data_IF_097659241703
#
_entry.id   IF_097659241703
#
_cell.length_a   1.000
_cell.length_b   1.000
_cell.length_c   1.000
_cell.angle_alpha   90.00
_cell.angle_beta   90.00
_cell.angle_gamma   90.00
#
_symmetry.space_group_name_H-M   'P 1'
#
loop_
_entity.id
_entity.type
_entity.pdbx_description
1 polymer ?
#
# COMPACT_ATOMS: atom_id res chain seq x y z
N UNK A 1 -1.55 23.51 61.12
CA UNK A 1 -1.93 22.54 61.18
C UNK A 1 -3.29 22.01 61.93
N UNK A 2 -3.67 21.10 60.76
CA UNK A 2 -4.82 20.22 61.40
C UNK A 2 -6.19 20.30 62.59
N UNK A 3 -7.01 21.32 62.44
CA UNK A 3 -8.12 20.77 63.30
C UNK A 3 -8.91 19.67 63.38
N UNK A 4 -8.86 18.94 64.05
CA UNK A 4 -9.44 18.03 64.71
C UNK A 4 -11.18 17.31 64.58
N UNK A 5 -11.50 16.46 64.11
CA UNK A 5 -12.90 15.56 64.44
C UNK A 5 -14.05 15.55 65.59
N UNK A 6 -15.06 15.52 65.00
CA UNK A 6 -15.88 14.57 65.74
C UNK A 6 -17.43 15.19 65.89
N UNK A 7 -18.11 14.33 65.83
CA UNK A 7 -18.86 13.56 65.44
C UNK A 7 -20.50 13.41 64.83
N UNK A 8 -20.20 12.45 63.86
CA UNK A 8 -21.22 11.31 63.88
C UNK A 8 -22.85 11.26 64.31
N UNK A 9 -24.50 10.73 63.97
CA UNK A 9 -24.24 9.08 62.94
C UNK A 9 -25.71 9.14 62.76
N UNK A 10 -26.39 8.64 61.82
CA UNK A 10 -26.79 7.16 61.49
C UNK A 10 -27.95 7.40 60.61
N UNK A 11 -27.63 6.30 59.30
CA UNK A 11 -28.87 5.50 58.68
C UNK A 11 -30.40 6.05 57.95
N UNK A 12 -30.92 5.70 57.16
CA UNK A 12 -30.90 4.31 56.64
C UNK A 12 -31.71 4.49 55.10
N UNK A 13 -31.26 3.32 54.35
CA UNK A 13 -31.66 2.67 53.34
C UNK A 13 -33.71 2.88 52.15
N UNK A 14 -32.96 2.67 51.16
CA UNK A 14 -33.62 2.01 50.09
C UNK A 14 -33.42 1.61 49.36
N UNK A 15 -33.37 0.50 48.58
CA UNK A 15 -33.39 0.08 46.69
C UNK A 15 -34.74 -0.99 47.03
N UNK A 16 -35.16 -1.39 46.22
CA UNK A 16 -35.17 -1.52 44.20
C UNK A 16 -36.08 -1.34 43.68
N UNK A 17 -35.98 -1.11 42.31
CA UNK A 17 -36.39 -1.65 41.44
C UNK A 17 -35.74 -2.34 39.87
N UNK A 18 -36.27 -3.67 39.65
CA UNK A 18 -35.80 -3.80 38.24
C UNK A 18 -36.74 -3.81 37.30
N UNK A 19 -36.38 -3.06 35.98
CA UNK A 19 -37.13 -3.89 35.28
C UNK A 19 -35.92 -3.98 33.88
N UNK A 20 -36.30 -5.10 32.80
CA UNK A 20 -35.37 -4.95 31.99
C UNK A 20 -36.42 -5.50 30.65
N UNK A 21 -35.52 -4.59 29.30
CA UNK A 21 -35.92 -5.05 27.93
C UNK A 21 -34.67 -4.60 27.23
N UNK A 22 -33.80 -5.54 27.21
CA UNK A 22 -33.33 -5.83 25.32
C UNK A 22 -33.49 -5.43 24.19
N UNK A 23 -31.95 -4.57 24.20
CA UNK A 23 -31.48 -4.79 22.87
C UNK A 23 -31.74 -4.30 21.67
N UNK A 24 -31.83 -3.70 20.97
CA UNK A 24 -31.70 -2.85 19.45
C UNK A 24 -30.11 -2.92 18.86
N UNK A 25 -29.74 -3.50 18.50
CA UNK A 25 -28.34 -3.20 17.67
C UNK A 25 -28.95 -2.00 16.74
N UNK A 26 -28.84 -0.86 16.40
CA UNK A 26 -28.75 -0.06 15.36
C UNK A 26 -26.90 -0.42 14.90
N UNK A 27 -26.47 -1.07 13.90
CA UNK A 27 -25.31 -0.57 13.38
C UNK A 27 -25.86 -0.26 12.16
N UNK A 28 -25.48 0.88 12.23
CA UNK A 28 -25.23 1.99 10.77
C UNK A 28 -24.31 1.66 10.03
N UNK A 29 -24.43 1.31 9.06
CA UNK A 29 -23.53 0.94 8.34
C UNK A 29 -22.98 2.55 7.58
N UNK A 30 -21.63 2.50 8.51
CA UNK A 30 -21.02 3.86 7.76
C UNK A 30 -20.12 3.22 6.18
N UNK A 31 -21.23 3.89 5.22
CA UNK A 31 -20.52 4.01 3.95
C UNK A 31 -19.58 4.81 3.84
N UNK A 32 -18.45 5.27 4.60
CA UNK A 32 -17.96 5.88 4.76
C UNK A 32 -17.42 6.64 2.49
N UNK A 33 -17.83 7.80 2.88
CA UNK A 33 -17.30 8.33 1.43
C UNK A 33 -15.49 7.75 1.11
N UNK A 34 -15.30 7.60 0.11
CA UNK A 34 -14.00 7.11 -0.75
C UNK A 34 -12.51 8.19 0.06
N UNK A 35 -11.25 7.93 0.61
CA UNK A 35 -10.73 8.56 1.56
C UNK A 35 -9.96 10.08 0.28
N UNK A 36 -10.24 9.45 -1.03
CA UNK A 36 -9.57 10.47 -1.93
C UNK A 36 -10.58 10.57 -3.23
N UNK A 37 -10.64 11.47 -3.78
CA UNK A 37 -11.67 11.34 -4.47
C UNK A 37 -10.90 11.48 -6.33
N UNK A 38 -10.94 10.69 -6.56
CA UNK A 38 -10.84 10.23 -8.27
C UNK A 38 -11.32 11.64 -9.13
N UNK A 39 -10.78 12.47 -9.96
CA UNK A 39 -11.06 13.08 -10.71
C UNK A 39 -10.75 12.09 -11.82
N UNK A 40 -11.99 12.26 -12.67
CA UNK A 40 -12.19 11.31 -14.09
C UNK A 40 -12.24 12.27 -15.13
N UNK A 41 -10.92 12.76 -15.53
CA UNK A 41 -10.85 13.60 -16.39
C UNK A 41 -10.49 12.95 -17.79
N UNK A 42 -10.71 12.15 -18.83
CA UNK A 42 -10.50 11.53 -19.63
C UNK A 42 -11.29 11.12 -20.42
N UNK A 43 -12.42 11.91 -21.58
CA UNK A 43 -13.39 10.84 -22.52
C UNK A 43 -12.26 10.90 -23.62
N UNK A 44 -11.27 10.17 -23.92
CA UNK A 44 -10.58 10.52 -25.73
C UNK A 44 -11.15 9.36 -26.09
N UNK A 45 -11.63 9.49 -27.44
CA UNK A 45 -12.20 8.29 -28.31
C UNK A 45 -11.43 7.44 -28.60
N UNK A 46 -11.38 6.30 -28.84
CA UNK A 46 -10.33 4.93 -29.33
C UNK A 46 -11.29 4.68 -30.28
N UNK A 47 -10.78 5.07 -31.18
CA UNK A 47 -10.83 4.06 -32.46
C UNK A 47 -10.50 2.56 -32.23
N UNK A 48 -11.34 2.17 -32.95
CA UNK A 48 -10.83 0.53 -32.72
C UNK A 48 -9.73 0.30 -34.14
N UNK A 49 -8.69 -0.68 -33.89
CA UNK A 49 -7.84 -1.39 -35.35
C UNK A 49 -6.62 -1.65 -34.30
N UNK A 50 -6.20 -2.71 -35.07
CA UNK A 50 -4.91 -3.37 -34.56
C UNK A 50 -4.23 -4.00 -33.51
N UNK A 51 -3.55 -5.19 -33.21
CA UNK A 51 -3.28 -6.25 -32.53
C UNK A 51 -2.93 -6.00 -31.30
N UNK A 52 -3.10 -6.39 -30.23
CA UNK A 52 -2.70 -6.07 -28.82
C UNK A 52 -1.17 -6.09 -28.96
N UNK A 53 -1.06 -4.66 -28.56
CA UNK A 53 0.73 -4.18 -28.46
C UNK A 53 1.08 -4.78 -27.50
N UNK A 54 2.44 -5.35 -27.73
CA UNK A 54 3.06 -5.99 -26.83
C UNK A 54 3.19 -5.29 -25.34
N UNK A 55 2.33 -5.47 -24.09
CA UNK A 55 2.25 -4.96 -22.53
C UNK A 55 3.15 -4.35 -22.65
N UNK A 56 4.44 -4.65 -22.58
CA UNK A 56 5.73 -3.46 -22.30
C UNK A 56 6.16 -2.65 -23.14
N UNK A 57 5.48 -2.35 -24.08
CA UNK A 57 5.79 -1.62 -25.39
C UNK A 57 4.77 -0.08 -24.81
N UNK A 58 3.02 -0.71 -24.17
CA UNK A 58 2.57 0.29 -23.57
C UNK A 58 3.36 0.99 -22.42
N UNK A 59 3.42 0.26 -21.91
CA UNK A 59 4.45 0.57 -20.46
C UNK A 59 5.65 1.98 -20.70
N UNK A 60 6.37 1.58 -21.62
CA UNK A 60 7.30 2.12 -21.71
C UNK A 60 6.90 3.63 -22.67
N UNK A 61 5.80 3.62 -22.92
CA UNK A 61 5.19 5.24 -23.52
C UNK A 61 5.01 5.63 -22.51
N UNK A 62 4.47 5.57 -21.65
CA UNK A 62 3.44 5.88 -20.20
C UNK A 62 4.26 6.61 -19.13
N UNK A 63 5.61 5.92 -19.34
CA UNK A 63 6.48 6.61 -17.86
C UNK A 63 7.91 6.40 -18.42
N UNK A 64 8.64 7.33 -19.41
CA UNK A 64 9.86 6.78 -19.78
C UNK A 64 10.86 7.51 -18.43
N UNK A 65 10.75 7.96 -17.98
CA UNK A 65 11.41 9.14 -16.95
C UNK A 65 11.51 8.20 -15.94
N UNK A 66 10.69 7.23 -15.19
CA UNK A 66 10.99 6.25 -13.97
C UNK A 66 11.32 4.99 -14.73
N UNK A 67 11.65 4.67 -15.90
CA UNK A 67 11.95 3.61 -16.78
C UNK A 67 13.61 3.95 -16.95
N UNK A 68 14.15 4.69 -17.28
CA UNK A 68 15.51 5.43 -17.26
C UNK A 68 15.91 5.35 -15.67
N UNK A 69 15.46 5.86 -14.69
CA UNK A 69 15.50 6.12 -13.36
C UNK A 69 15.93 4.32 -12.73
N UNK A 70 15.10 3.20 -13.33
CA UNK A 70 14.98 2.31 -13.04
C UNK A 70 15.19 0.67 -13.63
N UNK A 71 16.32 1.19 -14.83
CA UNK A 71 16.70 0.96 -15.66
C UNK A 71 17.38 -1.03 -15.13
N UNK A 72 18.27 -0.44 -14.26
CA UNK A 72 19.26 -1.65 -13.59
C UNK A 72 18.77 -2.55 -13.10
N UNK A 73 17.51 -2.14 -12.68
CA UNK A 73 16.12 -3.09 -12.02
C UNK A 73 15.57 -3.96 -12.73
N UNK A 74 15.92 -5.44 -13.68
CA UNK A 74 15.27 -6.51 -14.15
C UNK A 74 14.14 -6.24 -13.86
N UNK A 75 13.56 -6.95 -15.26
CA UNK A 75 11.88 -6.95 -15.06
C UNK A 75 11.07 -8.30 -15.60
N UNK A 76 10.04 -8.91 -14.97
CA UNK A 76 9.43 -9.67 -16.04
C UNK A 76 8.08 -9.57 -15.78
N UNK A 77 7.49 -9.82 -16.54
CA UNK A 77 6.10 -9.61 -17.62
C UNK A 77 5.57 -11.23 -16.43
N UNK A 78 4.51 -10.37 -15.63
CA UNK A 78 3.98 -11.56 -14.88
C UNK A 78 2.35 -11.74 -14.88
N UNK A 79 0.94 -11.81 -15.25
CA UNK A 79 -0.09 -11.62 -15.12
C UNK A 79 -0.39 -10.41 -15.76
N UNK A 80 0.52 -9.95 -17.04
CA UNK A 80 0.36 -8.65 -17.79
C UNK A 80 0.55 -7.23 -17.27
N UNK A 81 1.28 -7.14 -15.81
CA UNK A 81 2.20 -6.19 -15.16
C UNK A 81 3.57 -6.37 -15.30
N UNK A 82 4.78 -5.39 -15.93
CA UNK A 82 6.16 -5.63 -15.44
C UNK A 82 6.55 -5.52 -13.98
N UNK A 83 6.75 -6.67 -13.17
CA UNK A 83 7.06 -6.89 -11.98
C UNK A 83 8.59 -6.89 -11.74
N UNK A 84 9.02 -5.87 -10.64
CA UNK A 84 10.45 -5.97 -10.59
C UNK A 84 11.12 -7.58 -9.95
N UNK A 85 12.51 -7.76 -11.06
CA UNK A 85 12.67 -8.97 -10.06
C UNK A 85 13.75 -8.25 -9.13
N UNK A 86 13.45 -8.16 -7.88
CA UNK A 86 13.82 -8.32 -6.67
C UNK A 86 13.27 -8.49 -5.20
N UNK A 87 14.63 -9.50 -4.50
CA UNK A 87 14.16 -9.68 -3.69
C UNK A 87 13.92 -8.80 -2.46
N UNK A 88 13.42 -9.03 -0.81
CA UNK A 88 12.95 -7.88 0.20
C UNK A 88 14.12 -7.11 0.05
N UNK A 89 15.46 -7.68 0.46
CA UNK A 89 16.66 -7.14 0.88
C UNK A 89 17.30 -6.14 -0.13
N UNK A 90 16.99 -6.75 -1.54
CA UNK A 90 17.59 -5.91 -2.41
C UNK A 90 16.78 -4.66 -2.85
N UNK A 91 15.25 -5.07 -2.90
CA UNK A 91 14.05 -4.00 -3.18
C UNK A 91 14.26 -2.71 -1.72
N UNK A 92 15.03 -2.94 -0.75
CA UNK A 92 14.91 -1.95 0.33
C UNK A 92 16.20 -1.44 -0.31
N UNK A 93 17.73 -2.06 -0.42
CA UNK A 93 18.36 -1.25 -0.91
C UNK A 93 18.60 -0.77 -1.83
N UNK A 94 17.50 -1.23 -3.09
CA UNK A 94 17.37 -0.11 -3.83
C UNK A 94 16.60 1.47 -3.52
N UNK A 95 15.59 1.04 -2.77
CA UNK A 95 14.70 2.13 -2.14
C UNK A 95 15.52 3.26 -1.11
N UNK A 96 16.88 2.71 -0.35
CA UNK A 96 17.52 3.22 0.38
C UNK A 96 18.29 4.38 -0.80
N UNK A 97 19.42 3.71 -1.81
CA UNK A 97 19.91 3.96 -3.03
C UNK A 97 19.40 5.46 -3.86
N UNK A 98 17.96 5.21 -3.63
CA UNK A 98 16.98 6.26 -4.75
C UNK A 98 17.22 7.32 -4.22
N UNK A 99 16.99 7.34 -2.97
CA UNK A 99 16.98 8.43 -2.31
C UNK A 99 17.81 9.33 -1.71
N UNK A 100 18.98 8.41 -2.07
CA UNK A 100 20.67 9.11 -1.86
C UNK A 100 20.81 10.45 -2.67
N UNK A 101 21.72 11.76 -2.38
CA UNK A 101 21.38 12.43 -3.44
C UNK A 101 22.11 12.54 -4.30
N UNK A 102 23.19 11.98 -4.67
CA UNK A 102 24.03 11.52 -5.67
C UNK A 102 23.12 10.76 -6.95
N UNK A 103 22.06 10.10 -6.61
CA UNK A 103 21.11 9.26 -7.38
C UNK A 103 19.77 9.52 -7.75
N UNK A 104 19.48 10.80 -6.95
CA UNK A 104 17.49 11.66 -6.80
C UNK A 104 17.64 12.12 -8.44
N UNK A 105 16.30 11.72 -8.33
CA UNK A 105 16.03 11.57 -9.94
C UNK A 105 15.32 13.71 -9.46
N UNK A 106 14.67 13.92 -11.03
CA UNK A 106 13.81 15.27 -10.40
C UNK A 106 12.79 15.64 -10.04
N UNK A 107 12.36 14.26 -9.57
CA UNK A 107 10.61 14.26 -9.03
C UNK A 107 10.91 13.08 -8.29
N UNK A 108 10.34 12.92 -6.88
CA UNK A 108 10.13 11.49 -6.49
C UNK A 108 9.76 10.26 -7.35
N UNK A 109 10.66 8.92 -7.13
CA UNK A 109 9.84 7.81 -7.56
C UNK A 109 8.84 7.21 -6.97
N UNK A 110 7.84 6.75 -7.89
CA UNK A 110 6.76 6.29 -7.34
C UNK A 110 6.78 4.59 -7.12
N UNK A 111 6.94 3.71 -6.12
CA UNK A 111 6.95 2.67 -5.85
C UNK A 111 5.49 1.92 -5.72
N UNK A 112 5.00 0.92 -6.03
CA UNK A 112 3.51 0.24 -5.59
C UNK A 112 3.74 -1.54 -5.36
N UNK A 113 2.84 -2.25 -5.48
CA UNK A 113 3.00 -3.13 -4.75
C UNK A 113 2.37 -4.06 -5.85
N UNK A 114 2.02 -5.20 -6.60
CA UNK A 114 1.34 -6.22 -7.38
C UNK A 114 0.48 -7.77 -6.64
N UNK A 115 -0.71 -7.35 -6.48
CA UNK A 115 -1.13 -9.25 -5.94
C UNK A 115 -2.22 -9.66 -7.07
N UNK A 116 -3.02 -10.46 -6.57
CA UNK A 116 -4.05 -11.19 -7.59
C UNK A 116 -4.82 -10.11 -7.54
N UNK A 117 -5.61 -9.45 -6.65
CA UNK A 117 -6.76 -8.34 -6.99
C UNK A 117 -6.05 -6.94 -7.87
N UNK A 118 -4.78 -6.62 -7.66
CA UNK A 118 -4.28 -5.91 -9.02
C UNK A 118 -4.55 -6.03 -10.26
N UNK A 119 -4.03 -7.76 -9.96
CA UNK A 119 -4.12 -8.16 -11.51
C UNK A 119 -5.45 -8.29 -12.32
N UNK A 120 -6.52 -8.64 -11.42
CA UNK A 120 -7.90 -8.60 -11.78
C UNK A 120 -8.26 -7.13 -12.61
N UNK A 121 -8.16 -6.23 -11.58
CA UNK A 121 -8.76 -4.57 -11.62
C UNK A 121 -7.99 -4.28 -12.50
N UNK A 122 -6.15 -4.63 -12.85
CA UNK A 122 -6.16 -3.89 -14.28
C UNK A 122 -6.65 -4.51 -14.88
N UNK A 123 -6.99 -5.87 -15.36
CA UNK A 123 -7.71 -6.47 -16.31
C UNK A 123 -8.77 -5.74 -16.61
N UNK A 124 -9.88 -4.82 -15.64
CA UNK A 124 -11.25 -4.84 -15.60
C UNK A 124 -11.20 -3.56 -15.51
N UNK A 125 -10.39 -2.69 -14.94
CA UNK A 125 -10.78 -1.16 -14.73
C UNK A 125 -9.46 -0.44 -15.74
N UNK A 126 -9.80 0.51 -16.84
CA UNK A 126 -8.45 1.08 -17.41
C UNK A 126 -8.40 1.91 -16.62
N UNK A 127 -8.76 3.07 -15.64
CA UNK A 127 -7.97 4.02 -14.43
C UNK A 127 -7.04 3.24 -13.75
N UNK A 128 -7.32 2.27 -13.49
CA UNK A 128 -6.34 1.38 -12.39
C UNK A 128 -5.12 0.74 -13.07
N UNK A 129 -5.25 0.29 -14.36
CA UNK A 129 -4.18 -0.02 -14.86
C UNK A 129 -3.73 0.49 -15.64
N UNK A 130 -4.21 2.17 -15.95
CA UNK A 130 -2.95 3.64 -16.61
C UNK A 130 -2.26 3.84 -14.84
N UNK A 131 -3.70 4.17 -13.64
CA UNK A 131 -2.13 4.21 -12.52
C UNK A 131 -1.02 2.96 -12.00
N UNK A 132 -1.19 1.83 -12.65
CA UNK A 132 -0.43 1.01 -12.25
C UNK A 132 0.97 0.81 -12.94
N UNK A 133 0.53 1.18 -14.72
CA UNK A 133 1.55 1.21 -15.91
C UNK A 133 2.43 2.16 -15.27
N UNK A 134 1.88 3.54 -14.85
CA UNK A 134 2.77 4.96 -14.49
C UNK A 134 3.66 4.72 -13.20
N UNK A 135 3.52 3.76 -12.48
CA UNK A 135 4.46 3.28 -11.88
C UNK A 135 5.67 3.05 -12.14
N UNK A 136 7.34 3.77 -11.13
CA UNK A 136 8.21 3.46 -11.29
C UNK A 136 8.67 1.87 -11.41
N UNK A 137 8.50 1.38 -10.12
CA UNK A 137 8.88 0.23 -9.80
C UNK A 137 7.51 -0.33 -9.24
N UNK A 138 7.19 -1.99 -9.73
CA UNK A 138 6.10 -2.82 -9.40
C UNK A 138 6.19 -4.43 -8.27
N UNK A 139 6.36 -3.91 -7.08
CA UNK A 139 6.49 -5.15 -6.35
C UNK A 139 5.73 -6.51 -6.49
N UNK A 140 6.26 -7.89 -6.48
CA UNK A 140 5.27 -8.87 -6.08
C UNK A 140 5.00 -9.26 -4.79
N UNK A 141 3.47 -8.74 -4.46
CA UNK A 141 3.03 -8.84 -2.80
C UNK A 141 2.22 -10.62 -2.88
N UNK A 142 1.91 -10.66 -4.01
CA UNK A 142 1.29 -12.09 -3.92
C UNK A 142 2.20 -13.56 -4.22
N UNK A 143 1.54 -14.47 -3.24
CA UNK A 143 3.19 -15.83 -3.75
C UNK A 143 2.36 -16.33 -4.99
N UNK A 144 1.08 -16.23 -5.36
CA UNK A 144 1.02 -16.74 -6.76
C UNK A 144 1.33 -16.27 -7.60
N UNK A 145 2.06 -14.97 -7.63
CA UNK A 145 2.97 -14.62 -8.73
C UNK A 145 4.24 -14.79 -8.70
N UNK A 146 4.44 -15.04 -7.94
CA UNK A 146 5.58 -15.68 -7.32
C UNK A 146 6.21 -17.20 -8.00
N UNK A 147 5.11 -18.10 -7.54
CA UNK A 147 4.77 -19.47 -8.17
C UNK A 147 5.25 -19.54 -9.94
N UNK A 148 3.68 -18.92 -10.11
CA UNK A 148 3.88 -18.81 -11.66
C UNK A 148 5.11 -17.85 -12.54
N UNK A 149 5.51 -17.21 -11.87
CA UNK A 149 7.22 -16.79 -12.50
C UNK A 149 7.92 -17.80 -12.73
N UNK A 150 8.01 -18.53 -11.38
CA UNK A 150 9.30 -19.85 -11.65
C UNK A 150 8.43 -20.73 -12.43
N UNK A 151 7.43 -20.98 -12.49
CA UNK A 151 7.19 -22.10 -13.42
C UNK A 151 6.94 -21.36 -15.60
N UNK A 152 6.70 -20.14 -15.75
CA UNK A 152 6.27 -19.43 -17.07
C UNK A 152 7.45 -18.83 -17.37
N UNK A 153 8.36 -17.94 -16.71
CA UNK A 153 8.91 -16.39 -16.66
C UNK A 153 10.42 -17.60 -16.72
N UNK A 154 11.36 -16.80 -17.80
CA UNK A 154 12.85 -16.98 -17.46
C UNK A 154 13.12 -16.32 -16.69
N UNK A 155 12.82 -15.56 -16.54
CA UNK A 155 13.51 -14.74 -15.22
C UNK A 155 12.19 -14.32 -14.14
N UNK A 156 12.56 -15.09 -13.37
CA UNK A 156 11.39 -15.72 -12.55
C UNK A 156 11.43 -14.50 -11.34
N UNK A 157 10.74 -13.75 -10.49
CA UNK A 157 11.00 -13.31 -9.20
C UNK A 157 11.04 -14.04 -8.60
N UNK A 158 12.38 -13.23 -7.53
CA UNK A 158 13.01 -14.40 -6.71
C UNK A 158 12.52 -14.70 -5.65
N UNK A 159 11.45 -13.96 -4.73
CA UNK A 159 10.59 -14.10 -3.92
C UNK A 159 9.12 -13.21 -3.83
N UNK A 160 8.78 -13.23 -2.56
CA UNK A 160 7.27 -12.56 -2.65
C UNK A 160 7.83 -11.19 -1.78
N UNK A 161 7.72 -10.20 -1.89
CA UNK A 161 7.65 -8.94 -1.09
C UNK A 161 6.53 -8.19 -1.27
N UNK A 162 6.22 -8.39 0.08
CA UNK A 162 5.25 -7.91 0.90
C UNK A 162 5.48 -6.37 1.40
N UNK A 163 4.18 -5.85 1.28
CA UNK A 163 4.79 -4.26 1.72
C UNK A 163 4.57 -4.24 3.29
N UNK A 164 4.45 -5.07 3.81
CA UNK A 164 4.63 -4.83 5.51
C UNK A 164 5.79 -5.28 5.60
N UNK A 165 6.39 -6.45 4.95
CA UNK A 165 7.86 -7.09 5.10
C UNK A 165 9.04 -5.86 4.89
N UNK A 166 8.44 -5.46 4.00
CA UNK A 166 9.24 -4.49 2.61
C UNK A 166 9.45 -2.89 4.04
N UNK A 167 8.88 -2.62 4.79
CA UNK A 167 8.13 -1.87 5.42
C UNK A 167 9.69 -1.71 6.69
N UNK A 168 9.49 -3.21 7.07
CA UNK A 168 10.48 -3.38 8.12
C UNK A 168 11.81 -3.06 8.01
N UNK A 169 11.92 -3.95 6.72
CA UNK A 169 13.67 -3.85 6.01
C UNK A 169 13.73 -2.24 6.26
N UNK A 170 13.13 -1.28 5.61
CA UNK A 170 13.50 -0.35 5.14
C UNK A 170 13.52 0.68 5.86
N UNK A 171 12.71 0.68 7.27
CA UNK A 171 12.52 1.08 8.87
C UNK A 171 13.76 1.22 9.72
N UNK A 172 14.62 -0.17 9.63
CA UNK A 172 15.64 -0.60 10.32
C UNK A 172 17.02 0.12 8.94
N UNK A 173 17.40 -0.06 8.14
CA UNK A 173 17.93 0.86 7.02
C UNK A 173 18.24 2.38 7.43
N UNK A 174 16.68 3.02 7.40
CA UNK A 174 16.29 4.23 7.08
C UNK A 174 16.94 4.81 8.99
N UNK A 175 16.77 4.15 9.91
CA UNK A 175 17.11 4.11 11.31
C UNK A 175 18.67 4.18 11.02
N UNK A 176 19.46 3.40 10.94
CA UNK A 176 20.53 3.24 10.69
C UNK A 176 21.60 4.33 9.99
N UNK A 177 20.93 4.95 8.80
CA UNK A 177 21.26 5.96 7.34
C UNK A 177 20.56 7.34 8.33
N UNK A 178 19.53 7.48 9.40
CA UNK A 178 19.15 8.77 10.12
C UNK A 178 18.13 9.42 8.93
N UNK A 179 17.56 8.28 7.83
CA UNK A 179 16.66 8.92 6.77
C UNK A 179 15.17 9.01 7.39
N UNK A 180 14.23 9.57 7.13
CA UNK A 180 12.81 10.51 7.26
C UNK A 180 12.10 9.35 6.69
N UNK A 181 10.71 9.28 6.99
CA UNK A 181 9.86 8.85 6.97
C UNK A 181 8.49 9.89 7.13
N UNK A 182 7.93 10.05 6.44
CA UNK A 182 6.28 10.50 6.34
C UNK A 182 5.29 8.91 6.34
N UNK A 183 4.18 9.13 7.33
CA UNK A 183 3.49 8.29 7.23
C UNK A 183 1.70 8.66 6.70
N UNK A 184 1.41 9.00 5.77
CA UNK A 184 -0.19 9.39 5.04
C UNK A 184 -1.31 8.39 4.89
N UNK A 185 -2.38 8.04 5.68
CA UNK A 185 -3.21 7.14 5.62
C UNK A 185 -3.89 6.71 6.41
N UNK A 186 -4.59 5.73 5.81
CA UNK A 186 -5.70 5.02 7.03
C UNK A 186 -6.48 5.95 7.89
N UNK A 187 -7.05 5.86 8.82
CA UNK A 187 -8.23 6.57 9.97
C UNK A 187 -7.29 7.41 10.62
N UNK A 188 -7.75 7.93 11.29
CA UNK A 188 -7.46 9.00 12.56
C UNK A 188 -6.39 7.69 13.75
N UNK A 189 -7.38 7.48 14.04
CA UNK A 189 -6.64 6.43 15.39
C UNK A 189 -6.25 5.34 15.03
N UNK A 190 -5.99 4.21 13.44
CA UNK A 190 -5.43 3.34 13.02
C UNK A 190 -3.98 4.21 12.78
N UNK A 191 -3.54 5.68 12.14
CA UNK A 191 -2.67 6.08 11.89
C UNK A 191 -2.00 6.28 12.80
N UNK A 192 -2.82 7.13 13.80
CA UNK A 192 -2.08 7.59 15.35
C UNK A 192 -1.39 6.49 16.45
N UNK A 193 -1.92 5.07 15.67
CA UNK A 193 -1.72 3.48 16.63
C UNK A 193 -0.11 3.36 15.70
N UNK A 194 -0.38 3.24 14.66
CA UNK A 194 0.50 2.96 13.66
C UNK A 194 1.68 3.56 13.92
N UNK A 195 1.69 5.10 13.79
CA UNK A 195 3.16 5.87 14.19
C UNK A 195 3.82 5.49 15.18
N UNK A 196 2.80 5.38 16.66
CA UNK A 196 3.34 5.13 18.04
C UNK A 196 3.97 3.45 18.06
N UNK A 197 3.30 2.60 17.68
CA UNK A 197 4.05 1.52 17.36
C UNK A 197 5.36 0.81 16.43
N UNK A 198 5.59 1.89 14.97
CA UNK A 198 6.80 2.54 14.86
C UNK A 198 7.74 3.10 15.51
N UNK A 199 7.54 3.74 16.09
CA UNK A 199 8.58 4.64 17.36
C UNK A 199 8.71 3.83 18.75
N UNK A 200 8.27 3.18 18.57
CA UNK A 200 8.42 2.21 19.92
C UNK A 200 9.80 0.75 19.24
N UNK A 201 9.10 0.35 17.88
CA UNK A 201 9.97 -0.47 16.81
C UNK A 201 10.86 -0.27 16.81
N UNK A 202 11.07 1.47 16.09
CA UNK A 202 12.29 1.89 15.84
C UNK A 202 12.88 3.42 16.62
N UNK A 203 12.84 3.21 17.75
CA UNK A 203 13.26 4.56 18.35
C UNK A 203 14.06 5.80 18.13
N UNK A 204 15.36 5.43 17.23
CA UNK A 204 16.10 6.25 16.13
C UNK A 204 15.40 7.10 14.87
N UNK A 205 14.53 5.88 14.38
CA UNK A 205 14.04 6.10 13.14
C UNK A 205 12.78 7.66 13.03
N UNK A 206 13.52 8.29 12.26
CA UNK A 206 12.57 10.15 12.06
C UNK A 206 11.60 10.00 11.42
N UNK A 207 10.46 10.03 12.12
CA UNK A 207 8.87 10.07 11.54
C UNK A 207 8.61 11.74 11.40
N UNK A 208 9.08 12.52 10.63
CA UNK A 208 8.81 13.98 10.13
C UNK A 208 7.54 14.44 10.36
N UNK A 209 6.75 13.47 10.01
CA UNK A 209 5.04 13.38 9.94
C UNK A 209 4.39 12.53 9.63
N UNK A 210 3.01 12.92 9.64
CA UNK A 210 2.20 12.12 9.73
C UNK A 210 0.81 12.22 10.01
N UNK A 211 0.07 11.68 8.61
CA UNK A 211 -1.45 12.48 9.06
C UNK A 211 -2.91 11.28 8.06
N UNK A 212 -3.72 10.98 8.84
CA UNK A 212 -5.30 10.26 7.90
C UNK A 212 -5.24 10.14 6.77
N UNK A 213 -6.23 9.16 6.07
CA UNK A 213 -6.30 9.34 4.77
C UNK A 213 -7.40 10.48 4.00
N UNK A 214 -8.23 10.10 5.05
CA UNK A 214 -9.45 11.07 4.98
C UNK A 214 -9.20 12.39 4.89
N UNK A 215 -8.64 13.60 4.00
CA UNK A 215 -8.61 14.62 3.69
C UNK A 215 -9.14 14.88 2.07
N UNK A 216 -9.84 15.88 1.94
CA UNK A 216 -10.21 16.60 0.71
C UNK A 216 -9.98 17.66 0.57
N UNK A 217 -9.95 18.43 -1.12
CA UNK A 217 -10.33 19.62 -1.26
C UNK A 217 -8.56 20.48 -0.78
N UNK A 218 -8.99 21.79 -0.37
CA UNK A 218 -7.80 22.95 0.43
C UNK A 218 -6.98 22.05 1.91
N UNK A 219 -8.03 20.99 2.22
CA UNK A 219 -7.52 20.44 3.47
C UNK A 219 -6.36 19.44 2.97
N UNK A 220 -6.23 18.67 1.85
CA UNK A 220 -5.50 17.80 1.34
C UNK A 220 -4.41 18.72 0.90
N UNK A 221 -4.82 19.93 0.34
CA UNK A 221 -3.81 20.39 -0.87
C UNK A 221 -2.62 21.15 0.34
N UNK A 222 -3.08 21.72 1.17
CA UNK A 222 -2.06 22.29 2.38
C UNK A 222 -1.54 21.14 2.55
N UNK A 223 -1.80 19.68 3.19
CA UNK A 223 -1.46 18.33 3.84
C UNK A 223 -0.46 17.97 2.56
N UNK A 224 -0.26 18.13 1.07
CA UNK A 224 0.26 17.64 0.51
C UNK A 224 1.44 19.20 0.48
N UNK A 225 1.36 20.01 0.50
CA UNK A 225 2.51 21.11 0.68
C UNK A 225 3.39 20.98 1.90
N UNK A 226 2.56 20.92 3.55
CA UNK A 226 3.59 20.08 4.20
C UNK A 226 4.26 18.97 4.48
N UNK A 227 3.68 18.32 3.25
CA UNK A 227 4.55 16.74 2.99
C UNK A 227 5.96 16.72 2.09
N UNK A 228 5.84 18.01 0.89
CA UNK A 228 6.75 18.54 0.21
C UNK A 228 7.32 19.27 1.27
N UNK A 229 7.05 20.32 2.10
CA UNK A 229 7.87 21.28 2.36
C UNK A 229 8.96 20.50 3.77
N UNK A 230 7.87 19.30 4.69
CA UNK A 230 9.47 18.55 5.41
C UNK A 230 10.49 17.61 4.40
N UNK A 231 10.00 17.88 2.96
CA UNK A 231 11.26 16.65 2.17
C UNK A 231 11.16 15.53 2.99
N UNK A 232 10.33 14.50 3.08
CA UNK A 232 11.25 13.34 3.76
C UNK A 232 11.15 12.11 2.78
N UNK A 233 12.28 11.53 3.18
CA UNK A 233 12.99 10.43 1.97
C UNK A 233 12.32 9.21 1.59
N UNK A 234 10.89 8.87 2.48
CA UNK A 234 10.14 7.40 2.22
C UNK A 234 8.72 8.50 2.94
N UNK A 235 8.23 8.63 1.59
CA UNK A 235 6.16 9.00 1.73
C UNK A 235 5.46 7.56 1.73
N UNK A 236 5.71 6.94 2.79
CA UNK A 236 4.36 5.80 2.96
C UNK A 236 3.20 6.16 3.13
N UNK A 237 2.27 5.67 2.06
CA UNK A 237 0.98 6.00 1.27
C UNK A 237 -0.34 4.85 1.53
N UNK A 238 -1.17 4.94 2.19
CA UNK A 238 -1.66 3.93 2.81
C UNK A 238 -3.31 4.16 2.40
N UNK A 239 -4.04 4.34 1.58
CA UNK A 239 -5.28 4.84 1.08
C UNK A 239 -6.17 4.16 0.57
N UNK A 240 -5.30 2.91 0.08
CA UNK A 240 -6.37 1.54 -0.64
C UNK A 240 -6.12 1.85 -2.17
N UNK A 241 -5.96 0.63 -2.56
CA UNK A 241 -6.11 0.33 -4.08
C UNK A 241 -7.80 0.93 -4.46
N UNK A 242 -7.78 2.14 -5.27
CA UNK A 242 -6.70 2.62 -6.40
C UNK A 242 -6.31 4.35 -5.79
N UNK A 243 -6.93 4.60 -4.71
CA UNK A 243 -6.98 5.77 -4.05
C UNK A 243 -5.73 6.43 -3.95
N UNK A 244 -4.38 5.19 -3.41
CA UNK A 244 -3.43 5.38 -3.14
C UNK A 244 -2.42 6.04 -4.32
N UNK A 245 -2.77 5.20 -5.36
CA UNK A 245 -1.98 5.19 -6.85
C UNK A 245 -2.59 6.74 -7.62
N UNK A 246 -3.71 6.78 -7.30
CA UNK A 246 -4.51 8.12 -8.11
C UNK A 246 -4.06 9.26 -7.05
N UNK A 247 -3.76 9.46 -6.05
CA UNK A 247 -3.40 10.67 -5.08
C UNK A 247 -1.63 10.48 -5.29
N UNK A 248 -1.18 9.62 -6.07
CA UNK A 248 0.33 9.83 -6.32
C UNK A 248 0.12 10.58 -7.90
N UNK A 249 -0.20 9.63 -8.91
CA UNK A 249 -0.84 10.56 -9.84
C UNK A 249 -1.03 12.01 -10.31
N UNK A 250 -2.09 12.29 -9.39
CA UNK A 250 -2.79 13.39 -8.90
C UNK A 250 -1.10 14.53 -8.48
N UNK A 251 -0.49 13.97 -7.21
CA UNK A 251 0.37 15.57 -6.44
C UNK A 251 1.56 15.06 -6.69
N UNK A 252 1.94 14.02 -7.83
CA UNK A 252 3.63 13.47 -7.95
C UNK A 252 4.03 14.92 -8.33
N UNK A 253 3.77 15.87 -9.12
CA UNK A 253 4.92 16.98 -9.69
C UNK A 253 4.67 18.07 -8.98
N UNK A 254 3.67 18.16 -7.11
CA UNK A 254 3.39 18.89 -6.32
C UNK A 254 4.60 18.52 -5.00
N UNK A 255 5.20 17.26 -4.98
CA UNK A 255 5.95 16.48 -4.53
C UNK A 255 7.22 16.33 -4.55
N UNK A 256 8.05 17.06 -5.30
CA UNK A 256 9.51 17.66 -5.42
C UNK A 256 10.30 17.24 -4.66
N UNK A 257 9.97 17.69 -3.58
CA UNK A 257 11.03 17.76 -2.27
C UNK A 257 11.08 15.97 -1.43
N UNK A 258 10.05 15.11 -1.60
CA UNK A 258 10.23 14.14 -1.49
C UNK A 258 11.23 12.84 -2.34
N UNK A 259 11.77 12.08 -1.22
CA UNK A 259 12.61 11.37 -2.45
C UNK A 259 11.98 10.18 -2.98
N UNK A 260 11.13 9.29 -2.20
CA UNK A 260 10.28 7.89 -3.06
C UNK A 260 8.66 8.08 -2.24
N UNK A 261 8.14 8.01 -3.19
CA UNK A 261 6.75 7.63 -2.30
C UNK A 261 6.36 6.05 -2.46
N UNK A 262 6.23 5.10 -1.16
CA UNK A 262 5.87 3.98 -1.36
C UNK A 262 4.30 3.49 -1.33
N UNK A 263 3.28 3.29 -2.11
CA UNK A 263 1.89 3.14 -2.17
C UNK A 263 1.74 1.36 -1.52
N UNK A 264 1.08 1.38 -0.09
CA UNK A 264 1.09 0.80 0.97
C UNK A 264 -0.27 -0.24 0.82
N UNK A 265 -1.49 0.25 0.94
CA UNK A 265 -2.06 -0.35 1.14
C UNK A 265 -3.24 -0.23 1.90
N UNK A 266 -3.23 -1.70 3.12
CA UNK A 266 -3.53 -2.16 4.39
C UNK A 266 -2.14 -1.83 5.61
N UNK A 267 -1.35 -1.71 4.94
CA UNK A 267 0.10 -1.70 5.71
C UNK A 267 -0.35 -1.31 7.12
N UNK A 268 -0.82 0.40 7.42
CA UNK A 268 -1.20 0.91 8.57
C UNK A 268 -1.86 0.26 9.36
N UNK A 269 -2.99 -0.72 9.41
CA UNK A 269 -4.23 -1.85 9.91
C UNK A 269 -3.15 -2.83 10.86
N UNK A 270 -2.20 -3.17 10.05
CA UNK A 270 -1.30 -4.24 10.24
C UNK A 270 0.10 -3.24 11.78
N UNK A 271 0.58 -2.14 11.25
CA UNK A 271 1.42 -1.86 11.79
C UNK A 271 0.90 -1.08 13.34
N UNK A 272 -0.89 -0.62 13.31
CA UNK A 272 -1.89 -0.26 14.46
C UNK A 272 -1.56 -1.70 15.26
N UNK A 273 -1.44 -2.36 15.03
CA UNK A 273 -2.20 -4.01 15.21
C UNK A 273 -3.57 -3.98 15.36
N UNK A 274 -4.48 -3.32 14.47
CA UNK A 274 -5.93 -3.60 14.40
C UNK A 274 -6.03 -4.57 13.88
N UNK A 275 -5.57 -5.11 12.91
CA UNK A 275 -5.12 -6.71 12.47
C UNK A 275 -4.05 -7.30 12.57
N UNK A 276 -4.34 -8.43 13.16
CA UNK A 276 -3.16 -9.80 13.23
C UNK A 276 -2.70 -10.22 12.21
N UNK A 277 -1.33 -10.09 11.83
CA UNK A 277 -0.39 -10.90 10.61
C UNK A 277 -0.45 -11.94 10.69
N UNK A 278 -0.56 -13.31 9.86
CA UNK A 278 -0.96 -14.61 9.74
C UNK A 278 0.07 -14.86 10.76
N UNK A 279 0.55 -16.28 11.44
CA UNK A 279 1.43 -17.05 11.93
C UNK A 279 2.60 -17.09 11.23
N UNK A 280 3.59 -17.52 11.48
CA UNK A 280 4.68 -17.27 10.41
C UNK A 280 4.69 -18.17 9.54
N UNK A 281 4.52 -19.64 10.10
CA UNK A 281 4.44 -20.48 9.05
C UNK A 281 3.56 -20.21 8.17
N UNK A 282 2.16 -19.77 8.15
CA UNK A 282 1.14 -19.53 7.19
C UNK A 282 1.69 -18.96 6.18
N UNK A 283 2.81 -17.67 6.60
CA UNK A 283 3.11 -16.58 5.44
C UNK A 283 4.27 -17.25 4.45
N UNK A 284 4.91 -17.90 5.56
CA UNK A 284 6.02 -18.95 4.53
C UNK A 284 5.50 -20.03 3.39
N UNK A 285 4.15 -20.29 3.64
CA UNK A 285 3.08 -21.48 3.07
C UNK A 285 2.52 -20.67 2.14
N UNK A 286 2.29 -19.61 1.73
CA UNK A 286 1.54 -18.69 1.44
C UNK A 286 -0.25 -18.68 1.52
N UNK A 287 -0.43 -18.88 2.83
CA UNK A 287 -2.02 -19.33 3.55
C UNK A 287 -1.87 -17.46 3.79
N UNK A 288 -1.66 -16.64 4.19
CA UNK A 288 -1.76 -15.61 4.42
C UNK A 288 -3.43 -14.86 4.23
N UNK A 289 -3.64 -15.15 2.74
CA UNK A 289 -4.46 -14.88 2.16
C UNK A 289 -6.15 -15.33 2.86
N UNK A 290 -5.56 -17.17 3.25
CA UNK A 290 -7.23 -17.66 4.03
C UNK A 290 -6.93 -16.99 5.62
N UNK A 291 -6.02 -17.04 5.92
CA UNK A 291 -5.83 -15.69 7.35
C UNK A 291 -7.00 -14.65 7.80
N UNK A 292 -6.64 -13.68 6.10
CA UNK A 292 -7.21 -12.59 6.14
C UNK A 292 -9.21 -12.78 6.04
N UNK A 293 -9.03 -13.78 5.04
CA UNK A 293 -10.52 -14.48 4.72
C UNK A 293 -11.02 -14.94 6.30
N UNK A 294 -10.39 -15.65 6.97
CA UNK A 294 -10.86 -15.74 8.55
C UNK A 294 -11.17 -14.53 9.05
N UNK A 295 -10.23 -13.64 9.26
CA UNK A 295 -10.29 -12.40 9.78
C UNK A 295 -11.42 -11.83 9.48
N UNK A 296 -12.04 -11.03 8.54
CA UNK A 296 -12.66 -10.00 7.37
C UNK A 296 -13.35 -11.29 5.92
N UNK A 297 -14.32 -11.97 6.79
CA UNK A 297 -15.13 -12.95 5.72
C UNK A 297 -16.06 -11.98 4.90
N UNK A 298 -17.38 -11.04 5.23
CA UNK A 298 -17.71 -10.48 4.79
C UNK A 298 -17.26 -9.44 3.37
N UNK A 299 -15.99 -9.09 3.90
CA UNK A 299 -14.73 -8.17 2.87
C UNK A 299 -14.56 -9.52 1.79
N UNK A 300 -13.86 -9.88 2.13
CA UNK A 300 -12.76 -10.79 0.88
C UNK A 300 -13.60 -11.63 0.54
N UNK A 301 -14.47 -12.27 1.03
CA UNK A 301 -14.81 -13.80 0.36
C UNK A 301 -15.64 -13.00 -1.07
N UNK A 302 -16.60 -12.13 -0.65
CA UNK A 302 -16.82 -12.03 -2.56
C UNK A 302 -15.70 -11.23 -3.44
N UNK A 303 -14.38 -10.56 -2.79
CA UNK A 303 -13.47 -10.45 -3.63
C UNK A 303 -12.74 -11.39 -3.98
N UNK A 304 -12.56 -12.07 -3.04
CA UNK A 304 -11.87 -13.42 -4.16
C UNK A 304 -12.77 -14.06 -4.79
N UNK A 305 -13.70 -14.45 -4.38
CA UNK A 305 -14.12 -15.26 -5.68
C UNK A 305 -14.78 -14.81 -6.39
N UNK A 306 -14.20 -13.20 -6.95
CA UNK A 306 -14.64 -12.53 -8.02
C UNK A 306 -13.21 -12.06 -8.50
N UNK A 307 -11.77 -12.22 -7.71
CA UNK A 307 -10.41 -11.48 -8.53
C UNK A 307 -9.64 -13.14 -8.49
N UNK A 308 -9.43 -13.88 -7.90
CA UNK A 308 -9.08 -14.82 -7.83
C UNK A 308 -8.94 -15.90 -8.82
N UNK A 309 -10.17 -16.66 -9.45
CA UNK A 309 -10.35 -17.13 -10.81
C UNK A 309 -9.84 -16.02 -12.30
N UNK A 310 -9.91 -14.96 -12.50
CA UNK A 310 -9.65 -13.55 -12.73
C UNK A 310 -8.01 -13.69 -12.73
N UNK A 311 -7.30 -13.46 -11.60
CA UNK A 311 -5.66 -13.37 -11.17
C UNK A 311 -5.34 -14.38 -11.86
N UNK A 312 -5.92 -15.84 -11.19
CA UNK A 312 -5.38 -17.19 -12.42
C UNK A 312 -4.95 -17.27 -13.50
N UNK A 313 -6.26 -16.93 -14.09
CA UNK A 313 -6.50 -16.74 -15.80
C UNK A 313 -5.09 -16.38 -16.40
N UNK A 314 -5.25 -14.93 -15.83
CA UNK A 314 -4.48 -13.72 -16.20
C UNK A 314 -2.34 -14.34 -15.64
N UNK A 315 -2.71 -15.07 -15.06
CA UNK A 315 -1.51 -15.35 -14.25
C UNK A 315 -0.42 -16.60 -15.65
N UNK A 316 -1.76 -17.45 -15.75
CA UNK A 316 -1.30 -18.01 -16.90
C UNK A 316 -1.26 -17.63 -18.27
N UNK A 317 -2.01 -17.01 -18.80
CA UNK A 317 -2.08 -16.72 -20.15
C UNK A 317 -1.15 -15.34 -20.22
N UNK A 318 -0.72 -14.73 -19.59
CA UNK A 318 -0.08 -13.08 -19.74
C UNK A 318 1.25 -13.12 -19.27
N UNK A 319 1.93 -14.46 -18.03
CA UNK A 319 2.98 -14.40 -18.23
C UNK A 319 3.99 -14.89 -19.35
N UNK A 320 4.16 -14.11 -19.18
CA UNK A 320 5.24 -14.16 -20.91
C UNK A 320 6.69 -15.06 -20.60
N UNK A 321 6.79 -15.76 -21.48
CA UNK A 321 8.29 -16.39 -21.31
C UNK A 321 9.07 -15.09 -21.82
N UNK A 322 10.81 -14.81 -21.74
CA UNK A 322 11.41 -13.77 -22.43
C UNK A 322 11.67 -14.41 -23.52
N UNK A 323 11.28 -13.43 -24.86
CA UNK A 323 11.86 -13.39 -25.78
C UNK A 323 13.02 -13.21 -26.03
N UNK A 324 13.82 -14.35 -26.17
CA UNK A 324 15.63 -14.51 -26.36
C UNK A 324 15.60 -13.71 -27.36
N UNK A 325 16.64 -12.27 -26.99
CA UNK A 325 16.87 -11.82 -28.40
C UNK A 325 17.18 -12.33 -29.45
N UNK A 326 16.73 -12.15 -30.62
CA UNK A 326 16.90 -13.06 -31.29
C UNK A 326 18.18 -11.92 -32.09
N UNK A 327 19.24 -12.45 -32.47
CA UNK A 327 20.19 -12.56 -32.81
C UNK A 327 20.68 -11.15 -33.94
#
# INVERSE_FOLDING_TARGET
MLSHSQNARVSSATSPSRDGREVSRRTNSDTAAPPVQICNTSRGTLAKSAGMPSTGMRERRVNPVGRAATDSVDRATVGGLRLAVLDLEQTANFMVDLVHPQRRVRRPLYLTSANGEVLSRCATEPMTDRLFRAADLINADGQPLVMVSKLRSSKPLPERVATTDLFGVVARKAEELGLTFYMFGANEAENKAAVANVRRAFPALKIVGHCHGYLRGEALRAKVDEINALAPDFLWVALGVPYEQAFVDEYLPRLGNVGAIKTSGGLFNFLSGTLPRAPRWMQIVGLEWAWRLWLEPRRLFWRYLTTNPRALYLLFQQTRPSLTKRD
#
